data_IF_140857305758
#
_entry.id   IF_140857305758
#
_cell.length_a   1.000
_cell.length_b   1.000
_cell.length_c   1.000
_cell.angle_alpha   90.00
_cell.angle_beta   90.00
_cell.angle_gamma   90.00
#
_symmetry.space_group_name_H-M   'P 1'
#
loop_
_entity.id
_entity.type
_entity.pdbx_description
1 polymer ?
#
# COMPACT_ATOMS: atom_id res chain seq x y z
N UNK A 1 18.19 10.90 7.30
CA UNK A 1 18.95 9.87 8.10
C UNK A 1 20.20 9.39 7.12
N UNK A 2 21.06 8.89 7.49
CA UNK A 2 22.09 8.49 7.03
C UNK A 2 21.95 6.45 7.23
N UNK A 3 22.91 6.21 5.95
CA UNK A 3 21.99 4.37 5.37
C UNK A 3 22.23 3.71 6.33
N UNK A 4 23.08 4.18 7.66
CA UNK A 4 23.11 2.90 9.00
C UNK A 4 21.67 3.06 9.57
N UNK A 5 21.83 4.22 9.88
CA UNK A 5 20.22 4.43 10.72
C UNK A 5 19.04 3.83 9.58
N UNK A 6 18.71 4.03 8.60
CA UNK A 6 18.08 3.86 7.80
C UNK A 6 18.05 2.00 7.85
N UNK A 7 19.07 1.55 7.55
CA UNK A 7 19.22 -0.06 7.59
C UNK A 7 18.57 -0.75 8.74
N UNK A 8 19.26 0.26 10.06
CA UNK A 8 18.61 -0.42 11.24
C UNK A 8 17.25 -0.68 11.10
N UNK A 9 16.62 0.86 11.16
CA UNK A 9 14.86 1.02 10.95
C UNK A 9 14.20 0.29 10.21
N UNK A 10 14.87 0.02 8.96
CA UNK A 10 14.46 -1.12 7.77
C UNK A 10 14.04 -2.69 8.84
N UNK A 11 15.92 -2.91 9.52
CA UNK A 11 15.15 -4.13 10.36
C UNK A 11 13.89 -4.28 11.39
N UNK A 12 14.17 -3.34 11.69
CA UNK A 12 12.97 -3.16 13.04
C UNK A 12 11.75 -3.19 12.44
N UNK A 13 11.26 -2.73 11.38
CA UNK A 13 9.88 -2.91 10.58
C UNK A 13 10.18 -4.37 10.34
N UNK A 14 10.45 -5.19 9.52
CA UNK A 14 10.82 -6.51 8.98
C UNK A 14 10.56 -7.38 10.26
N UNK A 15 11.29 -6.79 11.39
CA UNK A 15 11.02 -7.92 13.02
C UNK A 15 9.71 -7.74 13.07
N UNK A 16 9.16 -6.39 12.82
CA UNK A 16 7.74 -6.50 12.73
C UNK A 16 6.90 -6.67 11.95
N UNK A 17 6.92 -7.13 11.00
CA UNK A 17 6.47 -7.98 9.92
C UNK A 17 6.08 -9.32 10.15
N UNK A 18 7.15 -9.72 10.44
CA UNK A 18 7.55 -11.53 11.11
C UNK A 18 7.11 -11.27 11.91
N UNK A 19 6.12 -11.04 13.29
CA UNK A 19 5.44 -11.02 13.77
C UNK A 19 3.87 -10.45 13.70
N UNK A 20 3.87 -9.99 12.87
CA UNK A 20 2.33 -9.31 12.24
C UNK A 20 1.97 -10.65 10.91
N UNK A 21 2.96 -11.15 10.96
CA UNK A 21 2.84 -12.59 9.33
C UNK A 21 2.95 -13.42 10.70
N UNK A 22 3.25 -13.81 11.35
CA UNK A 22 2.56 -14.84 12.19
C UNK A 22 1.61 -14.75 12.93
N UNK A 23 1.08 -13.58 12.74
CA UNK A 23 -0.65 -13.85 13.39
C UNK A 23 -1.60 -13.84 12.57
N UNK A 24 -1.30 -13.04 11.18
CA UNK A 24 -2.09 -13.35 10.16
C UNK A 24 -2.04 -14.65 9.07
N UNK A 25 -0.84 -15.24 9.41
CA UNK A 25 -0.72 -16.66 8.54
C UNK A 25 -1.97 -17.65 8.84
N UNK A 26 -2.51 -17.86 9.41
CA UNK A 26 -3.80 -18.52 9.96
C UNK A 26 -5.19 -18.06 9.51
N UNK A 27 -5.22 -16.40 8.93
CA UNK A 27 -6.65 -16.44 8.43
C UNK A 27 -6.72 -17.36 6.98
N UNK A 28 -8.11 -17.74 6.98
CA UNK A 28 -8.63 -18.77 5.78
C UNK A 28 -8.62 -17.90 4.74
N UNK A 29 -8.09 -18.70 3.60
CA UNK A 29 -8.55 -18.38 2.61
C UNK A 29 -7.50 -16.63 2.04
N UNK A 30 -6.42 -16.33 2.65
CA UNK A 30 -5.77 -15.86 2.83
C UNK A 30 -4.95 -15.65 1.57
N UNK A 31 -4.67 -14.54 0.39
CA UNK A 31 -4.27 -14.96 -0.89
C UNK A 31 -2.56 -15.12 -0.78
N UNK A 32 -2.43 -16.14 -1.48
CA UNK A 32 -0.89 -17.32 -1.87
C UNK A 32 0.28 -15.61 -1.55
N UNK A 33 -0.12 -14.95 -2.12
CA UNK A 33 0.87 -13.24 -2.40
C UNK A 33 1.41 -13.49 -0.65
N UNK A 34 0.37 -13.04 0.04
CA UNK A 34 0.84 -13.25 1.54
C UNK A 34 2.01 -14.07 2.27
N UNK A 35 1.41 -14.98 1.66
CA UNK A 35 2.17 -16.65 1.97
C UNK A 35 3.93 -16.49 1.37
N UNK A 36 3.96 -15.84 0.29
CA UNK A 36 4.82 -15.59 -0.31
C UNK A 36 6.03 -14.69 0.24
N UNK A 37 5.27 -13.01 0.40
CA UNK A 37 5.83 -12.45 1.11
C UNK A 37 6.33 -12.63 2.22
N UNK A 38 5.52 -13.65 3.18
CA UNK A 38 6.15 -14.14 4.70
C UNK A 38 7.43 -14.70 4.67
N UNK A 39 7.75 -15.61 3.31
CA UNK A 39 8.70 -16.02 3.29
C UNK A 39 9.76 -15.62 3.01
N UNK A 40 9.78 -14.48 2.18
CA UNK A 40 10.55 -13.35 1.59
C UNK A 40 10.86 -12.38 2.98
N UNK A 41 10.50 -12.51 4.05
CA UNK A 41 11.22 -11.21 5.32
C UNK A 41 12.29 -11.63 5.96
N UNK A 42 12.44 -13.12 5.97
CA UNK A 42 13.79 -13.64 6.47
C UNK A 42 14.71 -13.17 6.17
N UNK A 43 15.39 -13.40 4.47
CA UNK A 43 15.69 -13.41 3.71
C UNK A 43 16.24 -11.50 3.18
N UNK A 44 15.28 -10.89 3.38
CA UNK A 44 15.40 -9.76 3.43
C UNK A 44 15.90 -9.12 4.51
N UNK A 45 15.89 -9.30 5.98
CA UNK A 45 16.35 -9.44 6.95
C UNK A 45 17.89 -9.24 7.22
N UNK A 46 18.21 -11.09 6.53
CA UNK A 46 19.17 -11.27 6.51
C UNK A 46 20.12 -10.59 5.25
N UNK A 47 19.63 -10.27 4.66
CA UNK A 47 20.52 -8.56 3.67
C UNK A 47 20.78 -7.87 4.45
N UNK A 48 19.75 -6.81 4.81
CA UNK A 48 19.78 -5.69 5.85
C UNK A 48 20.81 -5.90 6.63
N UNK A 49 20.81 -7.11 7.39
CA UNK A 49 21.93 -7.28 8.74
C UNK A 49 23.56 -7.33 7.90
N UNK A 50 23.35 -7.81 6.75
CA UNK A 50 25.14 -7.81 6.13
C UNK A 50 25.19 -6.45 5.74
N UNK A 51 24.25 -5.95 5.13
CA UNK A 51 24.61 -4.52 4.96
C UNK A 51 24.86 -3.30 5.87
N UNK A 52 24.05 -3.62 7.08
CA UNK A 52 24.80 -3.26 7.91
C UNK A 52 25.94 -3.33 8.63
N UNK A 53 26.27 -4.94 8.56
CA UNK A 53 27.73 -4.79 9.35
C UNK A 53 28.77 -4.49 8.68
N UNK A 54 28.38 -4.26 7.10
CA UNK A 54 28.99 -4.08 6.21
C UNK A 54 29.17 -2.34 6.22
N UNK A 55 28.34 -1.46 6.56
CA UNK A 55 28.04 -0.22 6.78
C UNK A 55 28.69 -0.23 8.01
N UNK A 56 28.84 -0.58 9.13
CA UNK A 56 29.10 -0.56 10.21
C UNK A 56 31.32 -0.90 10.34
N UNK A 57 31.45 -1.97 9.71
CA UNK A 57 32.64 -2.57 9.94
C UNK A 57 33.66 -1.59 8.75
N UNK A 58 33.13 -1.86 7.67
CA UNK A 58 34.13 -1.53 6.44
C UNK A 58 34.09 0.38 6.54
N UNK A 59 33.11 0.77 6.82
CA UNK A 59 32.90 1.89 7.13
C UNK A 59 33.06 2.96 5.64
N UNK A 60 32.20 2.43 4.48
CA UNK A 60 32.64 2.58 2.87
C UNK A 60 32.88 4.55 2.91
N UNK A 61 33.05 5.41 1.96
CA UNK A 61 33.33 6.40 1.67
C UNK A 61 31.68 6.93 1.78
N UNK A 62 31.86 8.39 1.58
CA UNK A 62 30.33 9.55 1.05
C UNK A 62 29.91 9.40 -0.24
N UNK A 63 30.71 8.77 -1.12
CA UNK A 63 30.20 8.63 -2.29
C UNK A 63 29.33 7.46 -2.33
N UNK A 64 29.84 6.16 -1.92
CA UNK A 64 29.45 4.53 -1.65
C UNK A 64 27.87 4.83 -0.77
N UNK A 65 28.09 5.56 0.59
CA UNK A 65 26.96 5.68 1.26
C UNK A 65 25.87 6.06 0.82
N UNK A 66 26.10 7.61 -0.31
CA UNK A 66 25.55 8.18 -0.97
C UNK A 66 24.47 7.46 -2.38
N UNK A 67 25.56 6.60 -2.71
CA UNK A 67 24.68 5.99 -3.56
C UNK A 67 23.55 4.60 -3.34
N UNK A 68 24.10 4.15 -2.21
CA UNK A 68 22.92 3.14 -1.73
C UNK A 68 21.68 3.45 -0.65
N UNK A 69 22.25 5.15 -0.14
CA UNK A 69 20.81 5.62 0.35
C UNK A 69 19.83 5.72 -0.14
N UNK A 70 19.75 5.97 -1.17
CA UNK A 70 18.09 6.18 -2.00
C UNK A 70 17.37 4.42 -1.95
N UNK A 71 18.07 3.16 -2.28
CA UNK A 71 17.66 2.25 -2.22
C UNK A 71 17.35 1.48 -0.94
N UNK A 72 17.67 2.24 -0.03
CA UNK A 72 17.43 1.88 1.65
C UNK A 72 16.75 2.58 2.13
N UNK A 73 16.22 4.02 1.36
CA UNK A 73 14.72 4.43 1.80
C UNK A 73 13.92 4.16 1.52
N UNK A 74 14.35 3.27 -0.01
CA UNK A 74 12.97 3.16 -0.61
C UNK A 74 12.46 1.54 0.14
N UNK A 75 13.27 1.10 0.51
CA UNK A 75 13.26 -0.35 0.88
C UNK A 75 12.06 0.01 2.36
N UNK A 76 12.51 0.86 3.27
CA UNK A 76 12.18 2.00 4.06
C UNK A 76 10.30 1.71 4.11
N UNK A 77 10.57 2.50 3.05
CA UNK A 77 8.99 3.25 2.46
C UNK A 77 7.90 2.02 2.17
N UNK A 78 8.93 0.67 1.63
CA UNK A 78 8.10 -0.03 0.96
C UNK A 78 7.71 -1.10 2.09
N UNK A 79 8.61 -1.20 2.87
CA UNK A 79 8.14 -2.22 4.40
C UNK A 79 7.27 -1.72 5.07
N UNK A 80 7.21 -0.31 5.23
CA UNK A 80 5.95 0.11 6.24
C UNK A 80 5.10 0.20 5.97
N UNK A 81 5.02 0.01 4.34
CA UNK A 81 2.95 -0.31 3.80
C UNK A 81 3.09 -1.12 3.88
N UNK A 82 3.92 -2.42 3.69
CA UNK A 82 3.11 -3.76 4.31
C UNK A 82 2.59 -4.14 5.29
N UNK A 83 3.65 -3.32 6.23
CA UNK A 83 3.77 -3.01 7.95
C UNK A 83 2.18 -2.53 8.27
N UNK A 84 2.28 -1.41 7.53
CA UNK A 84 0.46 -0.95 7.79
C UNK A 84 -0.77 -1.66 6.99
N UNK A 85 -0.25 -2.14 5.95
CA UNK A 85 -1.56 -3.40 5.39
C UNK A 85 -1.74 -4.50 6.59
N UNK A 86 -0.48 -5.00 7.11
CA UNK A 86 -0.58 -6.46 7.90
C UNK A 86 -1.34 -6.17 9.39
N UNK A 87 -1.09 -4.71 9.81
CA UNK A 87 -1.65 -4.18 10.93
C UNK A 87 -3.07 -4.06 11.30
N UNK A 88 -3.63 -3.98 10.42
CA UNK A 88 -4.94 -3.80 10.21
C UNK A 88 -5.79 -4.74 9.32
N UNK A 89 -4.96 -5.77 9.18
CA UNK A 89 -5.31 -7.37 8.77
C UNK A 89 -5.36 -7.88 10.44
N UNK A 90 -4.77 -7.59 11.38
CA UNK A 90 -4.62 -8.18 12.56
C UNK A 90 -6.00 -8.68 13.37
N UNK A 91 -6.07 -9.82 13.79
CA UNK A 91 -7.16 -9.94 14.62
C UNK A 91 -7.71 -9.25 15.49
N UNK A 92 -6.57 -8.42 16.32
CA UNK A 92 -6.44 -8.16 17.83
C UNK A 92 -6.95 -6.82 17.21
N UNK A 93 -7.17 -5.89 16.40
CA UNK A 93 -7.60 -4.70 15.80
C UNK A 93 -9.00 -4.82 15.43
N UNK A 94 -10.00 -6.23 15.42
CA UNK A 94 -11.40 -5.74 14.92
C UNK A 94 -12.36 -6.64 15.89
N UNK A 95 -13.12 -6.15 15.87
CA UNK A 95 -14.37 -6.19 17.47
C UNK A 95 -14.83 -7.47 17.09
N UNK A 96 -14.44 -8.64 16.45
CA UNK A 96 -15.28 -10.52 16.31
C UNK A 96 -14.32 -11.44 16.66
N UNK A 97 -14.11 -11.66 17.45
CA UNK A 97 -13.38 -13.02 18.36
C UNK A 97 -13.96 -13.81 17.72
N UNK A 98 -13.37 -14.55 16.59
CA UNK A 98 -13.39 -15.95 15.21
C UNK A 98 -12.18 -15.93 14.45
N UNK A 99 -12.16 -17.23 13.67
CA UNK A 99 -11.26 -17.39 12.83
C UNK A 99 -11.78 -16.79 11.92
N UNK A 100 -10.60 -15.56 11.47
CA UNK A 100 -11.28 -14.62 10.57
C UNK A 100 -10.59 -15.27 9.12
N UNK A 101 -11.97 -14.76 8.32
CA UNK A 101 -11.96 -15.31 7.27
C UNK A 101 -11.51 -13.95 6.01
N UNK A 102 -10.76 -14.32 5.06
CA UNK A 102 -10.06 -13.47 4.35
C UNK A 102 -11.29 -12.48 3.74
N UNK A 103 -12.26 -12.75 3.44
CA UNK A 103 -13.73 -12.70 3.24
C UNK A 103 -14.46 -10.90 3.91
N UNK A 104 -13.55 -10.90 4.88
CA UNK A 104 -13.68 -9.70 6.53
C UNK A 104 -13.12 -8.88 5.97
N UNK A 105 -11.30 -9.11 5.51
CA UNK A 105 -10.57 -8.41 5.72
C UNK A 105 -10.45 -7.75 3.88
N UNK A 106 -11.08 -8.21 3.05
CA UNK A 106 -10.76 -8.12 1.78
C UNK A 106 -11.51 -6.68 0.97
N UNK A 107 -12.68 -6.21 1.77
CA UNK A 107 -13.41 -4.83 1.32
C UNK A 107 -12.42 -4.07 2.19
N UNK A 108 -11.67 -4.21 3.27
CA UNK A 108 -10.68 -3.08 3.85
C UNK A 108 -8.78 -3.17 2.88
N UNK A 109 -8.68 -4.14 2.63
CA UNK A 109 -7.52 -4.34 1.47
C UNK A 109 -7.74 -3.55 0.25
N UNK A 110 -8.71 -3.53 -0.46
CA UNK A 110 -9.39 -2.84 -1.50
C UNK A 110 -9.37 -1.51 -0.83
N UNK A 111 -9.96 -1.09 -0.26
CA UNK A 111 -10.01 0.12 0.04
C UNK A 111 -8.57 1.41 0.21
N UNK A 112 -7.44 0.05 1.09
CA UNK A 112 -6.42 0.67 1.45
C UNK A 112 -5.34 0.57 -0.24
N UNK A 113 -5.58 -0.24 -0.75
CA UNK A 113 -4.17 -1.13 -1.77
C UNK A 113 -5.18 -0.25 -3.09
N UNK A 114 -6.11 -0.36 -3.96
CA UNK A 114 -6.21 -0.14 -5.12
C UNK A 114 -6.49 1.36 -5.25
N UNK A 115 -6.50 2.49 -4.20
CA UNK A 115 -6.09 3.60 -4.90
C UNK A 115 -4.61 4.10 -5.07
N UNK A 116 -3.90 3.14 -4.41
CA UNK A 116 -2.66 3.85 -5.02
C UNK A 116 -1.83 2.74 -6.05
N UNK A 117 -2.67 2.09 -6.71
CA UNK A 117 -2.48 0.90 -8.06
C UNK A 117 -1.76 -0.12 -7.67
N UNK A 118 -1.24 -0.80 -8.56
CA UNK A 118 -1.03 -2.12 -8.76
C UNK A 118 0.63 -2.29 -8.47
N UNK A 119 0.95 -1.22 -8.02
CA UNK A 119 2.21 -1.29 -7.12
C UNK A 119 2.52 -1.21 -5.77
N UNK A 120 0.93 -1.23 -5.24
CA UNK A 120 1.14 -1.52 -3.75
C UNK A 120 0.60 -2.71 -3.54
N UNK A 121 0.26 -3.93 -3.81
CA UNK A 121 0.15 -5.28 -3.89
C UNK A 121 1.04 -5.54 -3.02
N UNK A 122 0.72 -6.12 -2.14
CA UNK A 122 1.59 -6.99 -1.03
C UNK A 122 3.06 -7.60 -1.70
N UNK A 123 2.64 -8.31 -2.78
CA UNK A 123 3.77 -9.25 -3.36
C UNK A 123 5.01 -7.98 -4.55
N UNK A 124 3.83 -7.17 -4.68
CA UNK A 124 4.53 -5.99 -5.63
C UNK A 124 5.38 -5.04 -4.80
N UNK A 125 4.76 -5.01 -3.53
CA UNK A 125 5.79 -4.00 -2.51
C UNK A 125 7.31 -5.19 -2.74
N UNK A 126 7.14 -6.17 -1.91
CA UNK A 126 7.81 -6.71 -1.54
C UNK A 126 8.90 -7.24 -2.35
N UNK A 127 8.47 -7.54 -3.96
CA UNK A 127 9.26 -7.53 -4.91
C UNK A 127 10.04 -5.92 -5.00
N UNK A 128 9.88 -5.38 -4.91
CA UNK A 128 10.34 -4.03 -5.18
C UNK A 128 11.67 -4.04 -4.07
N UNK A 129 11.71 -4.39 -2.72
CA UNK A 129 12.58 -4.57 -1.90
C UNK A 129 13.44 -5.49 -2.14
N UNK A 130 13.62 -6.68 -2.99
CA UNK A 130 14.44 -7.58 -3.25
C UNK A 130 14.88 -7.16 -4.21
N UNK A 131 14.44 -6.61 -5.43
CA UNK A 131 14.85 -5.54 -6.36
C UNK A 131 16.03 -4.75 -5.85
N UNK A 132 15.92 -4.14 -4.64
CA UNK A 132 16.94 -2.79 -4.35
C UNK A 132 18.10 -3.90 -3.76
N UNK A 133 17.26 -4.67 -2.87
CA UNK A 133 18.72 -5.41 -2.19
C UNK A 133 19.06 -6.10 -3.13
N UNK A 134 18.84 -6.58 -4.13
CA UNK A 134 19.48 -7.24 -5.07
C UNK A 134 20.46 -6.14 -5.78
N UNK A 135 20.11 -5.24 -6.25
CA UNK A 135 21.30 -3.91 -6.49
C UNK A 135 22.08 -3.54 -5.47
N UNK A 136 22.22 -3.27 -4.20
CA UNK A 136 22.97 -3.69 -2.86
C UNK A 136 23.60 -4.30 -2.79
N UNK A 137 23.47 -5.58 -3.17
CA UNK A 137 24.24 -6.74 -2.86
C UNK A 137 25.02 -6.95 -4.30
N UNK A 138 25.23 -6.57 -5.27
CA UNK A 138 26.14 -6.13 -6.59
C UNK A 138 26.85 -5.28 -6.39
N UNK A 139 26.38 -4.08 -5.61
CA UNK A 139 27.38 -3.49 -5.46
C UNK A 139 28.69 -3.47 -4.61
N UNK A 140 30.19 -3.08 -5.13
CA UNK A 140 31.25 -3.78 -4.88
C UNK A 140 31.44 -3.53 -3.32
N UNK A 141 30.93 -2.95 -2.45
CA UNK A 141 30.83 -2.65 -1.10
C UNK A 141 30.44 -4.23 -0.23
N UNK A 142 29.36 -4.39 -0.91
CA UNK A 142 28.55 -5.44 -0.29
C UNK A 142 28.74 -7.08 -0.80
N UNK A 143 29.57 -6.76 -2.31
CA UNK A 143 29.55 -7.89 -3.46
C UNK A 143 30.30 -9.17 -2.45
N UNK A 144 31.28 -8.69 -1.74
CA UNK A 144 32.12 -9.80 -1.28
C UNK A 144 31.53 -10.87 -0.12
N UNK A 145 30.67 -9.97 0.38
CA UNK A 145 29.90 -10.79 2.08
C UNK A 145 28.62 -11.42 1.02
N UNK A 146 27.89 -10.74 -0.17
CA UNK A 146 27.08 -11.04 -0.58
C UNK A 146 26.74 -12.52 -1.31
N UNK A 147 28.14 -12.35 -2.33
CA UNK A 147 28.14 -14.14 -2.85
C UNK A 147 29.22 -14.43 -1.82
N UNK A 148 29.62 -14.75 -1.04
CA UNK A 148 30.07 -15.38 0.30
C UNK A 148 28.47 -16.29 0.68
N UNK A 149 27.80 -15.58 0.57
CA UNK A 149 26.26 -16.21 1.62
C UNK A 149 25.37 -16.58 0.32
N UNK A 150 25.60 -16.96 -1.09
CA UNK A 150 24.80 -16.98 -1.98
C UNK A 150 23.96 -15.90 -2.26
N UNK A 151 23.69 -14.66 -1.35
CA UNK A 151 22.69 -13.87 -1.83
C UNK A 151 21.69 -13.71 -2.85
N UNK A 152 22.79 -13.60 -3.92
CA UNK A 152 22.50 -12.57 -4.61
C UNK A 152 21.02 -13.79 -5.69
N UNK A 153 21.67 -15.31 -5.70
CA UNK A 153 20.49 -16.43 -5.98
C UNK A 153 19.23 -16.24 -5.11
N UNK A 154 19.73 -16.00 -3.79
CA UNK A 154 18.87 -16.13 -3.16
C UNK A 154 17.38 -15.46 -3.40
N UNK A 155 17.84 -13.99 -3.84
CA UNK A 155 16.87 -12.73 -4.11
C UNK A 155 16.18 -12.81 -5.40
N UNK A 156 17.13 -13.44 -6.13
CA UNK A 156 16.96 -13.86 -7.54
C UNK A 156 15.82 -15.08 -7.87
N UNK A 157 15.32 -16.00 -6.90
CA UNK A 157 14.96 -16.75 -6.72
C UNK A 157 13.25 -16.76 -6.05
N UNK A 158 13.40 -15.58 -4.81
CA UNK A 158 12.93 -14.98 -4.25
C UNK A 158 11.90 -13.72 -5.13
N UNK A 159 12.32 -13.00 -5.71
CA UNK A 159 12.22 -11.89 -7.03
C UNK A 159 10.83 -13.19 -7.46
N UNK A 160 11.73 -14.52 -8.31
CA UNK A 160 10.85 -15.09 -8.98
C UNK A 160 9.13 -15.40 -8.61
N UNK A 161 10.36 -16.10 -7.36
CA UNK A 161 8.49 -16.83 -6.43
C UNK A 161 7.41 -16.10 -6.44
N UNK A 162 7.72 -14.22 -6.68
CA UNK A 162 6.43 -13.48 -6.15
C UNK A 162 6.35 -12.76 -7.45
N UNK A 163 6.70 -13.15 -8.37
CA UNK A 163 6.44 -12.48 -9.59
C UNK A 163 5.48 -13.99 -10.51
N UNK A 164 5.36 -14.79 -10.16
CA UNK A 164 4.74 -16.46 -10.43
C UNK A 164 3.44 -16.69 -9.75
N UNK A 165 3.42 -15.90 -8.40
CA UNK A 165 2.36 -16.17 -7.36
C UNK A 165 0.73 -15.42 -7.72
N UNK A 166 -0.19 -16.46 -7.86
CA UNK A 166 -1.48 -15.64 -8.00
C UNK A 166 -1.36 -14.05 -7.11
N UNK A 167 -1.93 -13.06 -7.71
CA UNK A 167 -1.77 -11.92 -7.06
C UNK A 167 -2.92 -11.31 -6.20
N UNK A 168 -2.55 -10.29 -4.98
CA UNK A 168 -3.30 -10.77 -3.95
C UNK A 168 -4.72 -10.44 -4.33
N UNK A 169 -4.82 -8.72 -5.21
CA UNK A 169 -6.35 -8.76 -5.80
C UNK A 169 -6.03 -8.73 -7.64
N UNK A 170 -7.14 -8.79 -8.17
CA UNK A 170 -6.95 -9.53 -9.75
C UNK A 170 -6.45 -7.68 -10.36
N UNK A 171 -5.98 -8.02 -11.16
CA UNK A 171 -5.29 -6.27 -12.29
C UNK A 171 -6.04 -5.67 -12.29
N UNK A 172 -7.45 -6.41 -12.71
CA UNK A 172 -8.89 -5.13 -13.32
C UNK A 172 -9.15 -4.59 -11.81
N UNK A 173 -9.02 -4.75 -10.72
CA UNK A 173 -9.59 -4.10 -9.94
C UNK A 173 -8.75 -2.94 -9.82
N UNK A 174 -7.66 -2.30 -10.35
CA UNK A 174 -6.75 -1.16 -10.33
C UNK A 174 -7.22 -0.51 -11.70
N UNK A 175 -8.26 -1.41 -13.05
CA UNK A 175 -7.51 -0.47 -13.89
C UNK A 175 -9.25 0.40 -13.71
N UNK A 176 -9.93 0.75 -12.77
CA UNK A 176 -10.62 1.87 -12.85
C UNK A 176 -10.13 2.70 -10.93
N UNK A 177 -8.99 2.51 -10.73
CA UNK A 177 -8.82 3.58 -9.74
C UNK A 177 -8.31 5.31 -9.97
N UNK A 178 -8.08 5.57 -11.04
CA UNK A 178 -7.76 6.64 -11.83
C UNK A 178 -8.71 6.92 -12.89
N UNK A 179 -10.13 6.71 -12.88
CA UNK A 179 -11.36 7.16 -13.59
C UNK A 179 -12.49 6.65 -13.01
N UNK A 180 -13.26 7.41 -11.84
CA UNK A 180 -14.17 7.84 -11.94
C UNK A 180 -14.28 8.75 -12.83
N UNK A 181 -14.64 8.42 -13.94
CA UNK A 181 -15.54 9.30 -15.18
C UNK A 181 -16.92 8.89 -15.45
N UNK A 182 -17.40 9.43 -14.23
CA UNK A 182 -19.21 9.13 -14.30
C UNK A 182 -19.68 9.71 -15.19
N UNK A 183 -19.92 9.26 -16.73
CA UNK A 183 -20.97 10.24 -17.49
C UNK A 183 -22.40 9.39 -16.88
N UNK A 184 -23.09 10.56 -16.59
CA UNK A 184 -24.46 10.45 -16.42
C UNK A 184 -25.33 11.08 -17.85
N UNK A 185 -26.04 10.27 -18.08
CA UNK A 185 -27.01 10.96 -19.02
C UNK A 185 -28.02 11.09 -18.51
N UNK A 186 -28.11 12.74 -18.61
CA UNK A 186 -29.48 13.08 -18.00
C UNK A 186 -30.07 14.18 -19.00
N UNK A 187 -31.53 14.13 -19.03
CA UNK A 187 -32.46 14.13 -19.68
C UNK A 187 -32.60 15.57 -19.70
N UNK A 188 -33.07 16.53 -20.86
CA UNK A 188 -32.73 17.90 -21.06
C UNK A 188 -33.54 18.71 -19.36
N UNK A 189 -34.38 17.80 -18.50
CA UNK A 189 -35.06 18.26 -17.26
C UNK A 189 -34.57 17.49 -16.03
N UNK A 190 -33.40 16.27 -16.10
CA UNK A 190 -33.05 15.80 -14.83
C UNK A 190 -32.28 16.71 -14.12
N UNK A 191 -32.02 16.27 -13.02
CA UNK A 191 -30.93 16.63 -11.78
C UNK A 191 -29.99 15.39 -11.33
N UNK A 192 -28.89 15.53 -12.15
CA UNK A 192 -27.90 14.34 -11.88
C UNK A 192 -27.32 14.82 -10.41
N UNK A 193 -26.59 13.62 -9.75
CA UNK A 193 -26.06 13.48 -8.42
C UNK A 193 -25.05 12.92 -8.87
N UNK A 194 -24.00 13.35 -8.55
CA UNK A 194 -22.62 12.12 -8.67
C UNK A 194 -21.64 12.23 -7.25
N UNK A 195 -21.78 11.21 -6.38
CA UNK A 195 -21.08 11.30 -5.06
C UNK A 195 -19.81 10.26 -5.34
N UNK A 196 -18.66 10.56 -5.04
CA UNK A 196 -17.79 9.81 -4.92
C UNK A 196 -17.17 9.61 -4.18
N UNK A 197 -18.01 9.43 -2.77
CA UNK A 197 -17.10 9.38 -1.40
C UNK A 197 -15.84 9.94 -0.71
N UNK A 198 -15.63 10.54 -1.22
CA UNK A 198 -14.83 11.78 -0.81
C UNK A 198 -15.05 12.76 -0.28
N UNK A 199 -15.27 13.26 1.29
CA UNK A 199 -15.69 14.53 1.75
C UNK A 199 -16.10 15.83 0.76
N UNK A 200 -17.70 15.91 0.16
CA UNK A 200 -18.07 16.70 -0.06
C UNK A 200 -17.56 17.99 -1.27
N UNK A 201 -17.67 16.77 -2.52
CA UNK A 201 -17.78 17.32 -3.50
C UNK A 201 -18.82 17.69 -4.44
N UNK A 202 -20.09 18.30 -3.97
CA UNK A 202 -21.18 17.93 -5.03
C UNK A 202 -21.03 18.57 -5.93
N UNK A 203 -20.88 18.31 -7.70
CA UNK A 203 -20.64 18.87 -8.92
C UNK A 203 -22.16 18.95 -9.40
N UNK A 204 -22.93 19.58 -9.30
CA UNK A 204 -24.61 19.87 -9.78
C UNK A 204 -23.91 20.14 -10.68
N UNK A 205 -24.24 19.56 -12.12
CA UNK A 205 -24.24 20.28 -13.34
C UNK A 205 -25.39 22.03 -13.82
N UNK A 206 -24.76 23.18 -14.45
CA UNK A 206 -24.68 23.57 -14.73
C UNK A 206 -26.24 24.43 -13.63
N UNK A 207 -26.20 24.50 -12.55
CA UNK A 207 -26.50 25.97 -11.63
C UNK A 207 -25.33 26.73 -10.64
N UNK A 208 -25.97 27.85 -10.39
CA UNK A 208 -25.00 28.92 -9.08
C UNK A 208 -24.83 27.94 -7.91
N UNK A 209 -23.83 27.89 -7.99
CA UNK A 209 -22.63 26.97 -7.01
C UNK A 209 -23.54 28.06 -5.15
N UNK A 210 -24.29 27.08 -4.37
CA UNK A 210 -24.24 27.61 -3.17
C UNK A 210 -23.64 27.35 -2.00
N UNK A 211 -22.63 28.05 -1.78
CA UNK A 211 -21.90 27.74 -0.40
C UNK A 211 -22.57 27.90 0.95
N UNK A 212 -22.66 26.93 1.70
CA UNK A 212 -23.69 27.13 3.04
C UNK A 212 -21.69 27.19 4.18
N UNK A 213 -21.44 28.49 4.06
CA UNK A 213 -20.56 28.75 5.25
C UNK A 213 -21.21 28.58 6.25
N UNK A 214 -21.60 27.70 6.70
CA UNK A 214 -22.33 27.37 8.15
C UNK A 214 -23.64 27.92 8.67
N UNK A 215 -24.17 28.50 7.78
CA UNK A 215 -25.33 28.93 8.33
C UNK A 215 -26.96 28.19 8.24
N UNK A 216 -28.39 28.12 8.60
CA UNK A 216 -29.36 27.55 8.19
C UNK A 216 -30.16 27.84 6.97
N UNK A 217 -29.87 26.91 6.45
CA UNK A 217 -30.88 27.46 4.37
C UNK A 217 -32.54 27.34 5.44
N UNK A 218 -32.94 28.70 4.86
CA UNK A 218 -34.56 28.69 4.70
C UNK A 218 -35.03 28.59 3.50
N UNK A 219 -35.69 27.63 3.28
CA UNK A 219 -36.46 27.84 1.64
C UNK A 219 -37.83 27.82 2.06
N UNK A 220 -38.01 29.39 1.29
CA UNK A 220 -39.51 29.79 1.41
C UNK A 220 -40.35 29.00 0.66
N UNK A 221 -41.76 28.91 1.48
CA UNK A 221 -43.22 27.91 0.46
C UNK A 221 -44.15 29.32 -0.29
N UNK A 222 -43.63 29.10 -1.15
CA UNK A 222 -44.47 30.34 -1.83
C UNK A 222 -45.98 29.62 -2.29
N UNK A 223 -47.44 29.72 -1.31
CA UNK A 223 -48.22 29.55 -1.34
C UNK A 223 -49.13 30.08 -2.59
N UNK A 224 -49.26 29.52 -3.95
CA UNK A 224 -50.21 30.14 -5.13
C UNK A 224 -51.64 30.10 -4.30
N UNK A 225 -51.94 31.30 -3.98
CA UNK A 225 -53.68 32.08 -4.02
C UNK A 225 -54.21 32.06 -5.15
N UNK A 226 -54.83 31.04 -5.40
CA UNK A 226 -55.92 31.27 -6.56
C UNK A 226 -56.67 32.67 -6.99
N UNK A 227 -56.04 33.38 -7.92
CA UNK A 227 -57.15 34.16 -8.35
C UNK A 227 -58.94 33.52 -8.85
N UNK A 228 -59.61 33.63 -7.75
CA UNK A 228 -61.10 33.49 -8.55
C UNK A 228 -61.94 34.79 -8.93
N UNK A 229 -61.93 34.67 -10.02
CA UNK A 229 -62.38 35.84 -10.83
C UNK A 229 -64.14 35.01 -10.56
N UNK A 230 -64.80 36.53 -9.71
CA UNK A 230 -66.41 36.90 -10.61
C UNK A 230 -66.48 38.40 -9.90
#
# INVERSE_FOLDING_TARGET
MDPLSITASTITVIQSLLAAFDTIKHIKDLPKAFAEVGRSLPLVKETLDLAQQSLDIDKPDENVKSAIQPALTECLKRAKTIEDIFSEIEPGNQREKGAQEWSAFVRFYRTKVVPFGKAHKVEALMQDILNKLKVLAIHHAFKAHAESLGQIEKLEKAIKSLAEVEPSLPDSEFDGANATNVTQHISDSGRGLVSTGSYSEIAMGNTTKYHSGGGAMNFGMDFLRSQSRD
#
